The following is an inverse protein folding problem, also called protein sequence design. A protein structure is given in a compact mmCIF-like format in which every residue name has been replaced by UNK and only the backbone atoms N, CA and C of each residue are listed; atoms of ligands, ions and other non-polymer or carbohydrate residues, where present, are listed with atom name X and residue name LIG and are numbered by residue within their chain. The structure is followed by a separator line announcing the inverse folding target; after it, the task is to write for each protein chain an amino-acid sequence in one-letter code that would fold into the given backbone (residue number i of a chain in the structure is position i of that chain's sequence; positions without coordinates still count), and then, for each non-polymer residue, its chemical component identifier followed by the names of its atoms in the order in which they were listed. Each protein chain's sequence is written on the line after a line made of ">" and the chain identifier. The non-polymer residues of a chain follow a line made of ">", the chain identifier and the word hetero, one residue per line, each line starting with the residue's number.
data_IF_531965183309
#
_entry.id   IF_531965183309
#
_cell.length_a   1.000
_cell.length_b   1.000
_cell.length_c   1.000
_cell.angle_alpha   90.00
_cell.angle_beta   90.00
_cell.angle_gamma   90.00
#
_symmetry.space_group_name_H-M   'P 1'
#
loop_
_entity.id
_entity.type
_entity.pdbx_description
1 polymer ?
#
# COMPACT_ATOMS: atom_id res chain seq x y z
N UNK A 1 28.83 -18.83 -6.30
CA UNK A 1 27.99 -19.33 -4.98
C UNK A 1 26.86 -19.54 -6.35
N UNK A 2 26.37 -20.75 -6.15
CA UNK A 2 24.87 -21.14 -7.20
C UNK A 2 23.48 -20.50 -6.27
N UNK A 3 23.08 -19.43 -6.44
CA UNK A 3 22.11 -19.66 -5.83
C UNK A 3 20.90 -20.05 -6.23
N UNK A 4 20.79 -21.29 -7.21
CA UNK A 4 19.89 -22.40 -7.48
C UNK A 4 20.03 -22.86 -6.96
N UNK A 5 20.66 -23.55 -5.49
CA UNK A 5 21.77 -24.68 -4.61
C UNK A 5 20.31 -24.22 -3.41
N UNK A 6 19.49 -25.60 -3.03
CA UNK A 6 19.16 -25.63 -1.72
C UNK A 6 19.73 -24.62 -0.86
N UNK A 7 21.14 -24.42 -0.80
CA UNK A 7 22.08 -24.04 0.16
C UNK A 7 21.82 -22.99 -0.06
N UNK A 8 21.46 -22.13 -1.34
CA UNK A 8 21.17 -20.63 -1.18
C UNK A 8 19.55 -20.41 0.03
N UNK A 9 19.13 -21.24 -0.04
CA UNK A 9 17.71 -20.83 0.60
C UNK A 9 18.36 -20.71 2.26
N UNK A 10 18.88 -21.46 3.02
CA UNK A 10 19.57 -21.87 4.08
C UNK A 10 20.81 -20.69 4.55
N UNK A 11 21.30 -20.10 3.24
CA UNK A 11 22.60 -19.06 3.58
C UNK A 11 21.39 -17.99 3.92
N UNK A 12 20.11 -17.82 2.90
CA UNK A 12 19.53 -16.27 3.10
C UNK A 12 18.29 -16.60 4.72
N UNK A 13 18.28 -17.53 5.35
CA UNK A 13 17.97 -18.02 6.09
C UNK A 13 16.45 -18.72 6.23
N UNK A 14 15.65 -18.67 4.65
CA UNK A 14 14.99 -19.35 4.14
C UNK A 14 14.72 -20.64 4.42
N UNK A 15 13.73 -20.77 5.48
CA UNK A 15 13.05 -22.25 5.85
C UNK A 15 12.27 -23.19 4.38
N UNK A 16 11.93 -24.27 4.56
CA UNK A 16 11.60 -25.06 3.49
C UNK A 16 10.35 -24.67 2.75
N UNK A 17 9.11 -23.98 3.76
CA UNK A 17 7.87 -23.45 3.70
C UNK A 17 8.15 -22.15 3.17
N UNK A 18 8.90 -21.12 3.47
CA UNK A 18 9.03 -19.99 3.09
C UNK A 18 9.98 -19.72 1.60
N UNK A 19 10.30 -20.94 1.40
CA UNK A 19 10.89 -21.50 -0.01
C UNK A 19 9.83 -21.90 -1.20
N UNK A 20 9.22 -22.88 -0.68
CA UNK A 20 8.09 -23.11 -1.32
C UNK A 20 6.94 -21.96 -1.69
N UNK A 21 6.84 -21.38 -0.34
CA UNK A 21 5.96 -19.89 -1.48
C UNK A 21 6.51 -18.76 -2.37
N UNK A 22 7.82 -19.08 -2.55
CA UNK A 22 8.81 -17.84 -3.45
C UNK A 22 8.75 -18.83 -4.20
N UNK A 23 8.67 -19.81 -4.59
CA UNK A 23 8.45 -20.96 -5.96
C UNK A 23 7.48 -20.36 -6.51
N UNK A 24 6.28 -20.87 -5.74
CA UNK A 24 4.84 -20.68 -6.37
C UNK A 24 4.66 -18.96 -6.59
N UNK A 25 4.92 -18.59 -5.60
CA UNK A 25 4.78 -16.62 -6.20
C UNK A 25 5.72 -16.59 -7.39
N UNK A 26 6.74 -17.31 -7.59
CA UNK A 26 7.74 -16.73 -9.02
C UNK A 26 6.99 -17.62 -10.66
N UNK A 27 6.58 -18.50 -9.88
CA UNK A 27 5.69 -19.08 -11.01
C UNK A 27 4.36 -18.42 -11.29
N UNK A 28 3.41 -17.77 -10.01
CA UNK A 28 2.81 -17.14 -10.33
C UNK A 28 2.51 -15.70 -11.31
N UNK A 29 3.94 -15.27 -10.91
CA UNK A 29 4.14 -14.09 -11.69
C UNK A 29 5.02 -14.03 -12.50
N UNK A 30 5.11 -15.32 -13.17
CA UNK A 30 6.05 -14.98 -14.11
C UNK A 30 7.39 -14.69 -14.17
N UNK A 31 8.03 -14.85 -13.09
CA UNK A 31 9.15 -14.59 -12.89
C UNK A 31 10.07 -15.45 -13.56
N UNK A 32 11.37 -15.36 -14.11
CA UNK A 32 12.56 -15.78 -14.66
C UNK A 32 13.44 -16.47 -13.41
N UNK A 33 14.91 -16.85 -13.35
CA UNK A 33 15.26 -17.23 -12.38
C UNK A 33 16.03 -16.06 -12.13
N UNK A 34 16.36 -15.32 -12.95
CA UNK A 34 17.20 -13.73 -12.78
C UNK A 34 16.29 -12.82 -11.97
N UNK A 35 14.93 -12.84 -12.44
CA UNK A 35 14.64 -12.32 -11.57
C UNK A 35 14.04 -13.24 -9.85
N UNK A 36 13.64 -13.83 -9.93
CA UNK A 36 13.57 -15.02 -8.77
C UNK A 36 14.67 -14.74 -7.62
N UNK A 37 15.64 -14.84 -8.23
CA UNK A 37 17.20 -14.42 -7.45
C UNK A 37 17.24 -13.01 -6.79
N UNK A 38 16.96 -12.61 -7.65
CA UNK A 38 16.92 -10.64 -7.52
C UNK A 38 16.06 -10.49 -6.44
N UNK A 39 14.55 -11.54 -6.52
CA UNK A 39 13.62 -10.77 -5.39
C UNK A 39 14.48 -11.38 -4.00
N UNK A 40 14.67 -12.81 -4.13
CA UNK A 40 16.09 -13.40 -2.86
C UNK A 40 16.87 -12.22 -2.34
N UNK A 41 17.78 -11.84 -2.99
CA UNK A 41 18.67 -11.14 -2.97
C UNK A 41 18.07 -9.86 -2.06
N UNK A 42 17.41 -9.22 -2.85
CA UNK A 42 16.63 -7.99 -2.23
C UNK A 42 16.05 -8.34 -0.85
N UNK A 43 15.32 -9.04 -0.18
CA UNK A 43 15.11 -9.25 0.89
C UNK A 43 16.43 -9.42 1.98
N UNK A 44 17.58 -9.20 1.70
CA UNK A 44 18.94 -8.89 2.28
C UNK A 44 19.49 -7.68 2.49
N UNK A 45 18.50 -6.58 1.86
CA UNK A 45 19.00 -5.31 1.92
C UNK A 45 17.91 -4.37 2.19
N UNK A 46 18.46 -3.16 2.96
CA UNK A 46 17.24 -2.61 3.25
C UNK A 46 16.72 -1.58 2.17
N UNK A 47 15.59 -1.41 1.55
CA UNK A 47 15.32 -0.73 0.76
C UNK A 47 15.94 0.94 0.79
N UNK A 48 15.79 1.59 -0.62
CA UNK A 48 15.98 2.67 -0.28
C UNK A 48 15.04 3.58 0.24
N UNK A 49 15.33 5.00 0.95
CA UNK A 49 13.71 5.90 1.39
C UNK A 49 13.15 6.62 -0.15
N UNK A 50 12.19 5.94 0.13
CA UNK A 50 11.57 6.55 -1.57
C UNK A 50 10.52 7.69 -0.81
N UNK A 51 10.46 8.73 -1.62
CA UNK A 51 10.04 10.25 -1.52
C UNK A 51 9.06 10.48 -2.80
N UNK A 52 7.85 10.44 -1.75
CA UNK A 52 6.87 10.93 -2.67
C UNK A 52 6.61 12.76 -2.43
N UNK A 53 6.75 13.68 -4.02
CA UNK A 53 6.51 14.71 -3.88
C UNK A 53 4.91 14.98 -4.08
N UNK A 54 4.58 16.23 -3.66
CA UNK A 54 3.10 16.60 -2.84
C UNK A 54 2.86 17.12 -4.57
N UNK A 55 1.72 16.48 -5.08
CA UNK A 55 0.93 16.97 -6.58
C UNK A 55 1.38 18.43 -7.35
N UNK A 56 1.79 19.57 -6.58
CA UNK A 56 1.53 20.47 -7.17
C UNK A 56 3.29 21.20 -7.38
N UNK A 57 4.10 20.09 -6.95
CA UNK A 57 5.51 20.00 -6.90
C UNK A 57 6.38 19.86 -8.30
N UNK A 58 7.11 20.85 -9.31
CA UNK A 58 7.95 19.98 -9.55
C UNK A 58 9.20 19.35 -8.87
N UNK A 59 9.42 18.37 -9.48
CA UNK A 59 10.39 17.08 -8.60
C UNK A 59 11.40 17.25 -8.77
N UNK A 60 12.04 17.92 -10.45
CA UNK A 60 13.37 18.21 -10.70
C UNK A 60 14.07 19.37 -9.57
N UNK A 61 13.32 20.36 -9.68
CA UNK A 61 13.38 21.68 -8.39
C UNK A 61 13.43 20.87 -6.90
N UNK A 62 12.39 20.35 -7.01
CA UNK A 62 12.51 19.81 -5.09
C UNK A 62 13.58 18.69 -4.92
N UNK A 63 13.99 18.26 -6.01
CA UNK A 63 15.25 17.31 -5.98
C UNK A 63 16.89 18.02 -5.89
N UNK A 64 16.88 19.47 -6.44
CA UNK A 64 17.89 19.85 -6.52
C UNK A 64 17.53 20.75 -5.20
N UNK A 65 16.65 21.46 -5.00
CA UNK A 65 16.51 21.63 -3.22
C UNK A 65 17.01 21.17 -2.04
N UNK A 66 16.38 19.51 -2.41
CA UNK A 66 16.99 18.58 -0.88
C UNK A 66 18.47 18.35 -0.85
N UNK A 67 18.87 18.60 -2.45
CA UNK A 67 20.49 18.10 -2.39
C UNK A 67 21.25 19.35 -1.85
N UNK A 68 20.40 20.49 -2.07
CA UNK A 68 21.23 21.78 -1.51
C UNK A 68 21.33 21.96 0.10
N UNK A 69 19.60 20.99 0.29
CA UNK A 69 20.01 20.80 1.70
C UNK A 69 20.53 19.82 2.82
N UNK A 70 21.58 19.32 1.97
CA UNK A 70 22.51 17.97 2.07
C UNK A 70 22.43 16.92 2.07
N UNK A 71 20.77 16.62 1.52
CA UNK A 71 20.16 14.99 1.45
C UNK A 71 20.64 14.56 0.33
N UNK A 72 21.25 13.53 0.19
CA UNK A 72 21.29 12.84 -0.47
C UNK A 72 20.35 12.07 -1.36
N UNK A 73 19.95 12.62 -2.45
CA UNK A 73 18.56 12.22 -3.23
C UNK A 73 19.18 11.60 -4.87
N UNK A 74 18.56 11.11 -5.50
CA UNK A 74 18.51 10.78 -6.83
C UNK A 74 17.22 10.42 -7.58
N UNK A 75 16.79 11.17 -8.47
CA UNK A 75 15.63 11.06 -9.36
C UNK A 75 16.11 9.99 -10.95
N UNK A 76 14.84 8.64 -10.52
CA UNK A 76 15.18 8.30 -11.39
C UNK A 76 14.08 7.61 -12.20
N UNK A 77 13.77 7.04 -13.27
CA UNK A 77 12.74 6.92 -14.04
C UNK A 77 11.45 6.23 -13.28
N UNK A 78 11.64 5.62 -12.05
CA UNK A 78 10.56 5.32 -11.08
C UNK A 78 10.51 6.21 -9.87
N UNK A 79 11.13 7.44 -9.80
CA UNK A 79 10.64 8.65 -8.95
C UNK A 79 11.74 9.07 -7.66
N UNK A 80 11.87 9.86 -7.34
CA UNK A 80 12.59 10.54 -6.28
C UNK A 80 12.82 9.53 -4.57
N UNK A 81 13.91 9.24 -4.63
CA UNK A 81 14.44 8.58 -3.35
C UNK A 81 15.72 9.33 -2.64
N UNK A 82 16.21 8.71 -1.41
CA UNK A 82 17.25 9.44 -0.35
C UNK A 82 18.18 7.93 -0.38
N UNK A 83 19.57 7.80 -0.62
CA UNK A 83 19.94 6.87 -0.45
C UNK A 83 20.93 6.71 0.90
N UNK A 84 20.87 7.93 1.59
CA UNK A 84 21.15 7.94 3.09
C UNK A 84 20.22 8.47 3.98
N UNK A 85 18.91 7.80 4.36
CA UNK A 85 18.02 8.04 5.11
C UNK A 85 18.01 9.24 6.15
N UNK A 86 18.47 10.04 6.34
CA UNK A 86 18.87 11.37 7.13
C UNK A 86 18.74 12.93 6.69
N UNK A 87 18.40 13.34 7.23
CA UNK A 87 17.73 14.61 7.55
C UNK A 87 17.02 14.79 6.30
N UNK A 88 16.10 14.33 5.87
CA UNK A 88 14.54 14.46 5.02
C UNK A 88 13.69 15.49 5.72
N UNK A 89 13.68 14.43 7.17
CA UNK A 89 12.57 15.11 7.77
C UNK A 89 12.38 16.55 8.53
N UNK A 90 14.23 17.10 8.03
CA UNK A 90 14.89 17.89 8.70
C UNK A 90 14.24 19.39 7.85
N UNK A 91 13.97 18.87 6.25
CA UNK A 91 14.36 20.19 5.70
C UNK A 91 12.83 20.83 5.62
N UNK A 92 13.17 21.77 5.05
CA UNK A 92 11.96 23.09 5.23
C UNK A 92 10.80 22.12 4.00
N UNK A 93 11.32 21.64 3.19
CA UNK A 93 10.63 20.78 1.75
C UNK A 93 9.31 19.79 2.81
N UNK A 94 9.98 18.82 3.65
CA UNK A 94 9.22 18.44 4.39
C UNK A 94 8.41 19.17 5.64
N UNK A 95 9.02 19.35 6.43
CA UNK A 95 8.30 20.63 7.78
C UNK A 95 6.96 21.24 6.93
N UNK A 96 6.96 21.58 5.37
CA UNK A 96 6.15 22.44 4.49
C UNK A 96 5.30 21.31 4.12
N UNK A 97 5.78 20.31 4.16
CA UNK A 97 4.41 18.88 3.30
C UNK A 97 4.52 18.71 1.83
N UNK A 98 5.62 19.46 1.53
CA UNK A 98 6.17 19.64 -0.04
C UNK A 98 6.57 17.97 -0.84
N UNK A 99 7.09 17.12 0.10
CA UNK A 99 7.51 15.76 0.13
C UNK A 99 7.05 15.14 1.43
N UNK A 100 6.74 13.66 0.89
CA UNK A 100 6.47 12.81 2.02
C UNK A 100 7.39 11.81 2.06
N UNK A 101 7.79 11.19 3.10
CA UNK A 101 8.43 9.81 3.16
C UNK A 101 7.61 8.50 2.46
N UNK A 102 7.76 7.76 1.39
CA UNK A 102 6.54 7.17 1.22
C UNK A 102 7.38 5.84 0.40
N UNK A 103 7.00 4.64 0.71
CA UNK A 103 7.83 3.43 -0.09
C UNK A 103 7.06 3.60 -1.74
N UNK A 104 7.73 3.11 -2.59
CA UNK A 104 7.22 3.34 -3.94
C UNK A 104 6.02 1.79 -4.20
N UNK A 105 5.63 1.23 -3.44
CA UNK A 105 4.84 0.35 -4.29
C UNK A 105 3.71 0.81 -3.26
N UNK A 106 3.86 1.65 -1.95
CA UNK A 106 2.99 2.04 -1.22
C UNK A 106 2.19 3.61 -2.27
N UNK A 107 3.01 4.30 -3.34
CA UNK A 107 2.83 5.27 -3.94
C UNK A 107 1.77 4.60 -4.97
N UNK A 108 2.03 3.63 -5.62
CA UNK A 108 1.74 3.00 -6.87
C UNK A 108 0.50 2.21 -6.58
N UNK A 109 0.30 1.84 -5.36
CA UNK A 109 -1.10 1.72 -4.74
C UNK A 109 -1.89 2.80 -4.31
N UNK A 110 -1.75 3.70 -4.13
CA UNK A 110 -2.35 5.13 -3.97
C UNK A 110 -2.87 5.67 -5.27
N UNK A 111 -1.83 5.40 -6.67
CA UNK A 111 -2.07 5.34 -7.68
C UNK A 111 -3.09 4.74 -8.52
N UNK A 112 -3.15 3.30 -8.11
CA UNK A 112 -4.40 2.45 -8.52
C UNK A 112 -5.36 2.70 -8.12
N UNK A 113 -6.00 3.38 -7.15
CA UNK A 113 -7.18 4.44 -6.31
C UNK A 113 -7.81 4.94 -7.81
N UNK A 114 -6.32 5.57 -8.59
CA UNK A 114 -6.99 6.57 -9.79
C UNK A 114 -7.86 7.86 -9.39
N UNK A 115 -7.47 8.46 -8.16
CA UNK A 115 -8.50 9.51 -7.35
C UNK A 115 -8.64 10.65 -8.27
N UNK A 116 -10.25 10.97 -8.70
CA UNK A 116 -10.42 12.01 -9.46
C UNK A 116 -10.93 13.24 -8.17
N UNK A 117 -10.85 14.23 -9.14
CA UNK A 117 -11.79 15.42 -8.53
C UNK A 117 -13.27 15.27 -8.38
N UNK A 118 -13.71 15.68 -7.00
CA UNK A 118 -15.16 15.63 -6.98
C UNK A 118 -15.33 14.44 -6.31
N UNK A 119 -15.00 13.20 -6.28
CA UNK A 119 -14.89 12.23 -5.92
C UNK A 119 -14.97 11.74 -4.21
N UNK A 120 -15.83 10.72 -4.04
CA UNK A 120 -16.08 10.49 -2.41
C UNK A 120 -14.79 9.34 -2.34
N UNK A 121 -14.30 8.88 -1.64
CA UNK A 121 -13.33 8.31 -1.37
C UNK A 121 -13.49 7.72 -0.15
N UNK A 122 -12.96 6.32 0.24
CA UNK A 122 -13.21 5.66 1.59
C UNK A 122 -11.45 5.14 1.78
N UNK A 123 -10.82 5.37 2.42
CA UNK A 123 -9.56 4.37 2.93
C UNK A 123 -10.05 3.99 4.66
N UNK A 124 -10.30 2.39 4.11
CA UNK A 124 -10.76 1.61 5.46
C UNK A 124 -9.83 1.38 6.35
N UNK A 125 -8.82 1.03 6.02
CA UNK A 125 -6.95 0.82 6.84
C UNK A 125 -6.38 2.10 6.41
N UNK A 126 -6.60 3.03 7.07
CA UNK A 126 -5.52 4.70 6.59
C UNK A 126 -4.23 4.17 7.33
N UNK A 127 -4.48 4.05 8.88
CA UNK A 127 -2.94 3.67 9.40
C UNK A 127 -2.70 5.51 9.77
N UNK A 128 -1.37 5.62 9.47
CA UNK A 128 -0.79 7.06 10.24
C UNK A 128 -1.60 8.09 8.75
N UNK A 129 -2.36 7.13 7.36
CA UNK A 129 -2.40 8.38 6.50
C UNK A 129 -1.54 8.20 4.94
N UNK A 130 -0.69 7.18 5.11
CA UNK A 130 0.85 7.87 3.54
C UNK A 130 0.09 7.31 2.82
N UNK A 131 -1.19 6.34 2.38
CA UNK A 131 -2.13 6.31 0.77
C UNK A 131 -2.86 7.46 1.55
N UNK A 132 -3.97 7.94 2.13
CA UNK A 132 -4.65 8.59 2.66
C UNK A 132 -4.24 10.31 2.09
N UNK A 133 -3.32 10.86 2.15
CA UNK A 133 -2.58 11.98 1.61
C UNK A 133 -2.57 11.94 0.19
N UNK A 134 -1.45 10.44 -0.29
CA UNK A 134 -1.51 10.86 -1.76
C UNK A 134 -2.56 11.08 -2.42
N UNK A 135 -3.77 10.22 -1.96
CA UNK A 135 -5.58 10.26 -2.72
C UNK A 135 -5.63 11.28 -2.71
N UNK A 136 -5.95 12.28 -1.29
CA UNK A 136 -6.57 13.58 -1.12
C UNK A 136 -5.58 14.81 -2.28
N UNK A 137 -4.62 14.49 -1.99
CA UNK A 137 -3.26 15.54 -2.67
C UNK A 137 -3.89 15.32 -3.79
N UNK A 138 -3.95 14.12 -4.94
CA UNK A 138 -4.55 14.06 -6.17
C UNK A 138 -5.08 14.69 -6.47
N UNK A 139 -6.94 14.42 -5.64
CA UNK A 139 -7.99 15.30 -5.76
C UNK A 139 -7.93 16.81 -5.88
N UNK A 140 -6.17 17.42 -5.84
CA UNK A 140 -6.40 19.18 -5.66
C UNK A 140 -7.88 19.77 -5.09
N UNK A 141 -7.72 19.45 -3.76
CA UNK A 141 -8.58 19.77 -2.66
C UNK A 141 -10.46 19.52 -3.33
N UNK A 142 -10.71 19.08 -3.36
CA UNK A 142 -12.14 18.82 -4.32
C UNK A 142 -12.83 17.48 -4.36
N UNK A 143 -13.66 17.24 -3.98
CA UNK A 143 -14.59 15.89 -3.10
C UNK A 143 -14.17 15.91 -1.82
N UNK A 144 -14.17 14.70 -0.56
CA UNK A 144 -13.68 13.83 -0.13
C UNK A 144 -13.26 12.64 0.45
N UNK A 145 -12.42 13.01 1.23
CA UNK A 145 -11.85 11.59 1.84
C UNK A 145 -11.94 11.37 2.92
N UNK A 146 -12.98 9.71 3.41
CA UNK A 146 -12.96 9.23 4.67
C UNK A 146 -12.18 8.44 4.83
N UNK A 147 -11.53 8.49 5.97
CA UNK A 147 -10.18 7.77 6.51
C UNK A 147 -10.38 7.34 7.83
N UNK A 148 -10.13 5.72 7.86
CA UNK A 148 -10.65 4.96 9.20
C UNK A 148 -9.56 3.89 9.56
N UNK A 149 -9.29 3.81 11.02
CA UNK A 149 -8.37 2.76 11.17
C UNK A 149 -9.19 2.56 12.93
N UNK A 150 -9.00 1.53 13.20
CA UNK A 150 -8.97 0.67 14.24
C UNK A 150 -8.15 1.91 15.35
N UNK A 151 -7.30 1.91 15.27
CA UNK A 151 -6.38 2.49 16.19
C UNK A 151 -6.27 4.39 16.25
N UNK A 152 -7.28 4.71 16.69
CA UNK A 152 -7.22 6.20 17.12
C UNK A 152 -6.05 7.16 16.79
N UNK A 153 -5.02 6.45 17.29
CA UNK A 153 -3.68 7.17 17.99
C UNK A 153 -2.83 7.35 16.45
N UNK A 154 -3.18 6.55 15.36
CA UNK A 154 -2.54 6.49 13.82
C UNK A 154 -3.57 7.38 13.28
N UNK A 155 -4.90 7.96 13.06
CA UNK A 155 -5.87 8.40 12.90
C UNK A 155 -5.23 10.18 13.31
N UNK A 156 -4.69 10.22 14.43
CA UNK A 156 -3.92 11.37 14.98
C UNK A 156 -2.52 11.68 14.23
N UNK A 157 -2.57 10.79 14.22
CA UNK A 157 -1.02 11.00 13.22
C UNK A 157 -1.58 11.22 11.85
N UNK A 158 -2.31 10.81 11.31
CA UNK A 158 -2.84 11.29 10.02
C UNK A 158 -3.24 13.27 9.97
N UNK A 159 -3.56 13.34 10.52
CA UNK A 159 -4.52 14.53 11.38
C UNK A 159 -3.10 15.67 10.95
N UNK A 160 -2.13 15.18 11.94
CA UNK A 160 -1.10 16.06 11.83
C UNK A 160 -0.36 16.22 10.93
N UNK A 161 -0.05 14.97 10.27
CA UNK A 161 0.32 15.04 8.85
C UNK A 161 -0.69 15.93 7.31
N UNK A 162 -1.78 15.69 7.74
CA UNK A 162 -2.63 16.32 6.39
C UNK A 162 -2.21 17.61 7.13
N UNK A 163 -2.68 18.27 8.45
CA UNK A 163 -2.47 19.29 8.84
C UNK A 163 -0.99 20.09 8.28
N UNK A 164 0.36 19.63 8.38
CA UNK A 164 1.89 19.82 7.49
C UNK A 164 1.26 20.08 6.13
N UNK A 165 0.93 18.62 5.43
CA UNK A 165 1.03 19.05 4.12
C UNK A 165 -0.71 20.15 3.30
N UNK A 166 -1.35 20.78 4.04
CA UNK A 166 -2.17 21.62 3.42
C UNK A 166 -3.46 21.07 2.83
N UNK A 167 -4.07 19.82 3.48
CA UNK A 167 -4.66 18.70 2.71
C UNK A 167 -5.55 18.88 4.11
N UNK A 168 -7.04 19.55 3.37
CA UNK A 168 -8.53 19.97 4.20
C UNK A 168 -9.97 18.98 3.81
N UNK A 169 -9.38 18.36 2.63
CA UNK A 169 -10.67 17.14 2.67
C UNK A 169 -10.84 15.96 3.07
N UNK A 170 -9.77 15.41 3.65
CA UNK A 170 -9.86 14.48 4.73
C UNK A 170 -10.99 14.22 6.08
N UNK A 171 -11.73 13.24 5.98
CA UNK A 171 -12.31 13.26 7.69
C UNK A 171 -12.30 11.85 8.24
N UNK A 172 -12.03 11.61 9.11
CA UNK A 172 -11.55 10.41 10.03
C UNK A 172 -12.55 10.50 11.15
N UNK A 173 -12.45 8.34 11.07
CA UNK A 173 -13.36 7.70 12.01
C UNK A 173 -13.20 6.51 12.26
N UNK A 174 -12.45 5.88 13.62
CA UNK A 174 -12.95 5.12 13.81
C UNK A 174 -13.76 3.96 13.50
N UNK A 175 -12.93 3.16 13.21
CA UNK A 175 -13.72 1.57 12.28
C UNK A 175 -13.15 0.43 12.65
N UNK A 176 -13.42 -0.33 13.29
CA UNK A 176 -13.07 -1.69 13.46
C UNK A 176 -12.98 -2.93 12.72
N UNK A 177 -14.07 -2.70 11.60
CA UNK A 177 -14.14 -4.08 10.50
C UNK A 177 -15.20 -4.57 10.95
N UNK A 178 -15.77 -4.64 12.29
CA UNK A 178 -16.86 -5.93 12.51
C UNK A 178 -17.89 -5.72 11.79
N UNK A 179 -18.22 -4.54 11.42
CA UNK A 179 -19.55 -4.59 10.63
C UNK A 179 -19.37 -3.37 9.54
N UNK A 180 -20.35 -3.37 8.84
CA UNK A 180 -20.30 -2.45 7.54
C UNK A 180 -20.50 -0.63 8.14
N UNK A 181 -19.66 0.28 7.48
CA UNK A 181 -19.70 1.22 7.84
C UNK A 181 -20.96 2.16 7.63
N UNK A 182 -21.44 2.42 8.67
CA UNK A 182 -22.40 4.14 8.82
C UNK A 182 -21.41 5.03 7.74
N UNK A 183 -22.66 4.67 7.29
CA UNK A 183 -22.28 6.06 5.84
C UNK A 183 -22.48 7.54 6.16
N UNK A 184 -21.66 8.46 6.31
CA UNK A 184 -22.02 9.77 6.31
C UNK A 184 -23.13 10.03 5.51
N UNK A 185 -24.31 10.92 5.42
CA UNK A 185 -25.22 11.71 5.20
C UNK A 185 -25.13 11.60 4.08
N UNK A 186 -24.29 12.83 3.40
CA UNK A 186 -23.20 13.00 2.10
C UNK A 186 -23.35 11.82 1.33
N UNK A 187 -22.51 10.93 1.79
CA UNK A 187 -22.17 9.59 0.76
C UNK A 187 -23.53 8.96 0.98
N UNK A 188 -24.42 8.47 2.07
CA UNK A 188 -25.40 7.98 1.62
C UNK A 188 -26.48 8.22 0.69
N UNK A 189 -26.28 9.82 0.41
CA UNK A 189 -27.02 10.35 -0.50
C UNK A 189 -27.16 10.23 -2.11
N UNK A 190 -25.74 9.54 -2.29
CA UNK A 190 -25.30 8.76 -3.40
C UNK A 190 -25.24 7.42 -3.66
N UNK A 191 -25.39 6.92 -2.30
CA UNK A 191 -25.65 5.12 -2.10
C UNK A 191 -24.49 4.83 -2.13
N UNK A 192 -22.99 5.41 -1.52
CA UNK A 192 -22.11 4.62 -1.32
C UNK A 192 -20.81 5.70 -1.91
N UNK A 193 -19.71 4.88 -1.73
CA UNK A 193 -17.88 5.77 -2.39
C UNK A 193 -18.03 5.32 -4.21
N UNK A 194 -17.76 6.55 -4.20
CA UNK A 194 -16.80 6.23 -5.69
C UNK A 194 -16.07 5.34 -5.61
N UNK A 195 -15.22 5.32 -4.40
CA UNK A 195 -13.98 4.38 -4.50
C UNK A 195 -13.69 3.48 -3.05
N UNK A 196 -13.22 2.66 -2.34
CA UNK A 196 -12.65 2.13 -2.04
C UNK A 196 -11.67 1.47 -1.72
N UNK A 197 -10.82 1.93 -1.00
CA UNK A 197 -9.44 1.66 -0.74
C UNK A 197 -8.82 0.38 0.77
N UNK A 198 -9.17 -0.48 0.71
CA UNK A 198 -8.67 -1.69 1.75
C UNK A 198 -7.21 -2.17 1.65
N UNK A 199 -6.24 -1.32 2.56
CA UNK A 199 -4.79 -1.49 2.45
C UNK A 199 -4.85 -2.19 4.07
N UNK A 200 -4.88 -3.61 3.51
CA UNK A 200 -5.50 -4.93 4.80
C UNK A 200 -4.37 -5.19 5.76
N UNK A 201 -4.52 -5.08 6.44
CA UNK A 201 -3.81 -5.90 7.67
C UNK A 201 -3.28 -6.92 7.41
N UNK A 202 -2.18 -7.64 7.31
CA UNK A 202 -1.54 -8.60 6.59
C UNK A 202 -0.08 -9.22 7.56
N UNK A 203 0.79 -10.36 7.09
CA UNK A 203 1.29 -10.84 7.10
C UNK A 203 2.75 -9.39 7.31
N UNK A 204 3.00 -8.81 6.39
CA UNK A 204 4.17 -7.66 5.99
C UNK A 204 5.29 -8.18 5.43
N UNK A 205 5.02 -9.47 4.77
CA UNK A 205 5.96 -9.90 4.39
C UNK A 205 6.98 -9.52 3.33
N UNK A 206 6.31 -8.43 2.33
CA UNK A 206 7.21 -7.80 1.61
C UNK A 206 8.13 -6.46 2.31
N UNK A 207 7.76 -6.53 3.55
CA UNK A 207 8.18 -5.33 4.11
C UNK A 207 9.50 -5.84 5.21
N UNK A 208 9.69 -7.13 5.29
CA UNK A 208 10.49 -7.89 6.24
C UNK A 208 12.24 -7.03 6.10
N UNK A 209 12.71 -6.48 4.67
CA UNK A 209 13.72 -5.74 4.55
C UNK A 209 13.51 -4.78 5.30
N UNK A 210 12.69 -3.81 5.83
CA UNK A 210 12.55 -2.82 6.93
C UNK A 210 12.41 -3.36 8.01
N UNK A 211 11.75 -4.42 8.16
CA UNK A 211 10.77 -4.87 9.52
C UNK A 211 11.75 -6.26 9.72
N UNK A 212 12.44 -6.86 10.38
CA UNK A 212 13.02 -8.22 9.62
C UNK A 212 12.44 -9.22 10.86
N UNK A 213 12.23 -8.20 12.24
CA UNK A 213 11.27 -8.98 13.06
C UNK A 213 10.15 -9.63 12.84
N UNK A 214 9.27 -9.11 12.24
CA UNK A 214 7.90 -9.64 11.18
C UNK A 214 8.28 -10.88 11.14
N UNK A 215 9.35 -11.20 10.58
CA UNK A 215 9.64 -12.57 9.73
C UNK A 215 9.22 -13.40 11.28
N UNK A 216 9.82 -13.38 12.25
CA UNK A 216 9.39 -14.33 13.30
C UNK A 216 8.22 -14.13 13.89
N UNK A 217 7.12 -13.48 13.31
CA UNK A 217 5.52 -13.73 13.96
C UNK A 217 4.75 -14.62 12.85
N UNK A 218 5.78 -14.51 11.85
CA UNK A 218 4.56 -15.55 10.56
C UNK A 218 4.48 -17.19 10.77
N UNK A 219 3.44 -17.49 11.07
CA UNK A 219 2.74 -18.77 11.38
C UNK A 219 1.73 -19.46 10.67
N UNK A 220 1.42 -20.43 10.18
CA UNK A 220 -0.02 -20.66 9.98
C UNK A 220 -1.42 -20.36 10.83
N UNK A 221 -0.68 -20.36 11.97
CA UNK A 221 -2.14 -19.25 12.65
C UNK A 221 -2.17 -18.31 12.44
N UNK A 222 -1.11 -17.44 12.14
CA UNK A 222 -1.51 -16.12 12.06
C UNK A 222 -1.65 -15.40 10.83
N UNK A 223 -1.32 -16.72 10.17
CA UNK A 223 -1.81 -16.21 8.68
C UNK A 223 -3.12 -16.27 8.49
N UNK A 224 -3.63 -17.65 8.94
CA UNK A 224 -5.13 -18.04 8.85
C UNK A 224 -6.15 -17.01 9.29
N UNK A 225 -5.61 -16.39 10.42
CA UNK A 225 -6.26 -15.31 11.49
C UNK A 225 -5.96 -14.00 10.85
N UNK A 226 -5.39 -13.88 9.82
CA UNK A 226 -5.10 -12.53 9.34
C UNK A 226 -6.10 -12.81 7.67
N UNK A 227 -6.02 -13.86 6.95
CA UNK A 227 -7.02 -14.28 5.92
C UNK A 227 -8.45 -13.56 6.30
N UNK A 228 -9.00 -14.47 7.65
CA UNK A 228 -9.78 -14.26 8.00
C UNK A 228 -10.63 -12.86 8.05
N UNK A 229 -9.52 -12.05 8.92
CA UNK A 229 -10.07 -10.68 8.84
C UNK A 229 -9.64 -10.13 7.77
N UNK A 230 -8.90 -10.24 6.75
CA UNK A 230 -8.88 -10.00 5.11
C UNK A 230 -10.59 -10.20 4.30
N UNK A 231 -10.69 -11.15 4.45
CA UNK A 231 -12.25 -11.51 4.43
C UNK A 231 -13.03 -10.69 4.41
N UNK A 232 -13.44 -10.87 5.84
CA UNK A 232 -14.43 -9.77 6.81
C UNK A 232 -13.93 -8.24 6.22
N UNK A 233 -13.13 -7.77 6.43
CA UNK A 233 -12.92 -6.44 6.09
C UNK A 233 -13.56 -6.34 4.40
N UNK A 234 -12.63 -7.15 3.51
CA UNK A 234 -13.71 -7.23 1.93
C UNK A 234 -15.22 -7.26 1.90
N UNK A 235 -15.99 -8.11 2.77
CA UNK A 235 -17.39 -8.17 3.01
C UNK A 235 -18.03 -6.90 3.28
N UNK A 236 -17.42 -6.48 4.06
CA UNK A 236 -17.87 -5.29 5.37
C UNK A 236 -17.65 -3.97 4.68
N UNK A 237 -16.11 -3.86 3.95
CA UNK A 237 -15.88 -2.61 3.21
C UNK A 237 -16.84 -2.29 1.56
N UNK A 238 -16.92 -3.80 1.17
CA UNK A 238 -17.87 -3.87 -0.47
C UNK A 238 -19.26 -3.43 -0.19
N UNK A 239 -19.90 -2.94 0.56
CA UNK A 239 -21.22 -2.62 0.70
C UNK A 239 -21.40 -1.25 0.36
N UNK A 240 -20.20 -0.42 1.20
CA UNK A 240 -20.11 0.82 0.70
C UNK A 240 -19.79 1.65 -0.16
N UNK A 241 -19.50 0.69 -1.32
CA UNK A 241 -19.23 0.72 -2.81
C UNK A 241 -20.26 0.97 -3.74
N UNK A 242 -20.72 2.06 -3.94
CA UNK A 242 -21.86 2.37 -5.36
C UNK A 242 -21.80 1.37 -6.00
N UNK A 243 -22.75 1.38 -7.28
CA UNK A 243 -22.81 0.93 -8.31
C UNK A 243 -22.31 1.73 -9.42
N UNK A 244 -21.49 1.09 -10.12
CA UNK A 244 -20.41 1.92 -10.92
C UNK A 244 -19.32 2.08 -10.30
N UNK A 245 -19.07 1.60 -9.09
CA UNK A 245 -17.77 2.32 -7.94
C UNK A 245 -17.08 1.51 -8.38
N UNK A 246 -15.45 1.41 -7.61
CA UNK A 246 -14.68 0.46 -7.30
C UNK A 246 -14.20 0.24 -5.88
N UNK A 247 -13.74 -0.71 -5.43
CA UNK A 247 -13.39 -1.71 -4.76
C UNK A 247 -11.80 -1.94 -4.85
N UNK A 248 -10.82 -1.58 -4.20
CA UNK A 248 -9.29 -1.65 -4.27
C UNK A 248 -8.61 -1.89 -2.82
N UNK A 249 -8.35 -3.41 -2.79
CA UNK A 249 -7.73 -4.00 -2.51
C UNK A 249 -6.08 -4.20 -2.42
N UNK A 250 -5.71 -4.10 -1.37
CA UNK A 250 -4.34 -4.02 -1.25
C UNK A 250 -3.49 -4.58 0.01
N UNK A 251 -2.69 -5.35 -0.23
CA UNK A 251 -1.45 -5.97 1.01
C UNK A 251 0.09 -5.54 0.97
N UNK A 252 0.93 -5.04 1.86
CA UNK A 252 2.23 -5.23 2.30
C UNK A 252 2.30 -6.66 2.09
N UNK A 253 1.72 -7.42 1.46
CA UNK A 253 2.65 -8.90 1.46
C UNK A 253 2.75 -9.91 -0.10
N UNK A 254 3.65 -10.69 0.17
CA UNK A 254 3.63 -10.76 -1.30
C UNK A 254 3.47 -12.56 -1.45
N UNK A 255 2.58 -12.95 -0.13
CA UNK A 255 1.98 -14.25 0.23
C UNK A 255 0.56 -14.73 -0.95
N UNK A 256 0.85 -15.24 -1.85
CA UNK A 256 -0.52 -15.70 -2.64
C UNK A 256 -2.08 -15.79 -2.15
N UNK A 257 -2.11 -16.20 -0.97
CA UNK A 257 -3.29 -16.91 0.09
C UNK A 257 -3.33 -15.35 0.74
N UNK A 258 -2.75 -14.32 1.27
CA UNK A 258 -3.42 -12.72 1.42
C UNK A 258 -3.79 -11.95 0.11
N UNK A 259 -3.47 -12.18 -1.37
CA UNK A 259 -3.39 -11.72 -2.26
C UNK A 259 -4.60 -12.20 -3.25
N UNK A 260 -3.85 -13.03 -4.39
CA UNK A 260 -4.64 -13.64 -5.23
C UNK A 260 -6.07 -14.18 -4.81
N UNK A 261 -5.97 -15.37 -4.00
CA UNK A 261 -6.48 -16.38 -2.90
C UNK A 261 -7.72 -15.50 -2.35
N UNK A 262 -7.05 -14.66 -1.47
CA UNK A 262 -8.43 -13.60 -1.16
C UNK A 262 -9.23 -12.90 -1.95
N UNK A 263 -8.66 -12.23 -2.78
CA UNK A 263 -9.57 -11.57 -3.94
C UNK A 263 -10.16 -12.39 -5.04
N UNK A 264 -10.21 -13.62 -5.67
CA UNK A 264 -10.50 -14.87 -5.94
C UNK A 264 -11.98 -15.52 -5.08
N UNK A 265 -11.46 -15.62 -3.48
CA UNK A 265 -12.54 -15.84 -2.83
C UNK A 265 -13.81 -15.07 -2.55
N UNK A 266 -13.28 -13.55 -2.46
CA UNK A 266 -13.71 -12.29 -2.28
C UNK A 266 -15.27 -12.54 -3.73
N UNK A 267 -14.61 -12.61 -5.21
CA UNK A 267 -14.99 -12.30 -5.83
C UNK A 267 -16.19 -13.05 -6.73
N UNK A 268 -16.13 -14.78 -5.95
CA UNK A 268 -16.72 -16.20 -5.83
C UNK A 268 -17.96 -15.72 -5.11
N UNK A 269 -18.06 -15.22 -4.24
CA UNK A 269 -18.98 -14.56 -3.47
C UNK A 269 -20.12 -13.23 -3.57
N UNK A 270 -19.46 -12.62 -4.22
CA UNK A 270 -19.61 -11.51 -4.54
C UNK A 270 -19.90 -10.90 -6.00
N UNK A 271 -20.62 -11.93 -6.75
CA UNK A 271 -20.78 -11.71 -8.53
C UNK A 271 -21.44 -10.50 -8.98
N UNK A 272 -21.56 -9.60 -7.63
CA UNK A 272 -21.89 -8.11 -8.66
C UNK A 272 -20.43 -7.18 -8.40
N UNK A 273 -19.53 -7.98 -8.20
CA UNK A 273 -18.26 -7.42 -8.21
C UNK A 273 -17.08 -7.81 -9.33
N UNK A 274 -16.63 -7.65 -10.68
CA UNK A 274 -15.62 -7.87 -11.51
C UNK A 274 -13.80 -7.47 -11.20
N UNK A 275 -12.90 -8.39 -11.24
CA UNK A 275 -11.70 -7.99 -11.44
C UNK A 275 -11.25 -7.39 -12.39
N UNK A 276 -10.86 -5.95 -12.58
CA UNK A 276 -10.51 -4.98 -13.72
C UNK A 276 -8.81 -5.33 -13.79
N UNK A 277 -8.25 -5.47 -12.89
CA UNK A 277 -6.71 -5.61 -12.50
C UNK A 277 -6.09 -5.99 -11.02
N UNK A 278 -5.16 -7.11 -11.42
CA UNK A 278 -4.12 -7.14 -10.22
C UNK A 278 -2.85 -7.24 -10.55
N UNK A 279 -1.95 -6.97 -9.23
CA UNK A 279 -0.21 -6.92 -9.57
C UNK A 279 0.48 -6.78 -8.56
N UNK A 280 1.76 -7.73 -8.36
CA UNK A 280 2.25 -8.03 -7.15
C UNK A 280 3.55 -6.10 -7.35
N UNK A 281 3.89 -5.28 -6.82
CA UNK A 281 4.41 -3.91 -7.21
C UNK A 281 5.82 -4.30 -5.95
N UNK A 282 6.83 -3.70 -6.62
CA UNK A 282 7.87 -3.44 -6.13
C UNK A 282 9.14 -4.20 -6.49
N UNK A 283 9.31 -4.95 -5.63
CA UNK A 283 10.43 -6.16 -5.98
C UNK A 283 9.85 -7.34 -6.80
N UNK A 284 10.76 -7.69 -7.44
CA UNK A 284 12.05 -7.45 -8.11
C UNK A 284 12.49 -6.48 -9.18
N UNK A 285 11.30 -6.27 -9.48
CA UNK A 285 11.54 -4.82 -10.63
C UNK A 285 12.26 -3.54 -10.17
N UNK A 286 11.58 -3.12 -9.07
CA UNK A 286 11.48 -1.91 -8.45
C UNK A 286 12.48 -2.25 -6.91
N UNK A 287 13.36 -1.80 -6.60
CA UNK A 287 14.10 -1.76 -5.20
C UNK A 287 13.39 -0.52 -4.28
N UNK A 288 12.01 -1.79 -3.49
CA UNK A 288 11.47 -0.81 -3.25
C UNK A 288 10.63 -2.30 -2.49
N UNK A 289 9.65 -2.00 -1.40
CA UNK A 289 8.77 -3.11 -0.52
C UNK A 289 7.65 -3.77 -1.38
N UNK A 290 7.69 -4.78 -1.44
CA UNK A 290 7.21 -5.71 -2.24
C UNK A 290 5.20 -5.65 -1.66
N UNK A 291 4.83 -5.35 -2.25
CA UNK A 291 2.97 -5.21 -1.81
C UNK A 291 2.09 -5.80 -3.30
N UNK A 292 1.29 -5.85 -2.88
CA UNK A 292 -0.07 -6.32 -3.66
C UNK A 292 -1.08 -5.47 -3.84
N UNK A 293 -2.00 -5.33 -5.06
CA UNK A 293 -3.10 -3.90 -5.35
C UNK A 293 -4.12 -4.69 -6.45
N UNK A 294 -5.23 -4.95 -5.95
CA UNK A 294 -6.22 -5.39 -7.44
C UNK A 294 -7.48 -4.30 -7.18
N UNK A 295 -7.44 -4.23 -8.12
CA UNK A 295 -9.12 -3.10 -8.54
C UNK A 295 -10.12 -4.15 -9.24
N UNK A 296 -11.44 -3.86 -8.26
CA UNK A 296 -13.02 -4.89 -8.93
C UNK A 296 -13.44 -3.48 -8.89
N UNK A 297 -14.43 -3.79 -9.97
CA UNK A 297 -15.34 -2.60 -10.63
C UNK A 297 -16.65 -3.13 -9.58
N UNK A 298 -17.63 -2.45 -9.10
CA UNK A 298 -19.37 -3.14 -8.59
C UNK A 298 -20.22 -2.55 -9.93
N UNK A 299 -20.63 -4.24 -10.08
CA UNK A 299 -21.69 -3.63 -12.05
C UNK A 299 -22.92 -2.89 -11.24
N UNK A 300 -23.36 -2.42 -12.40
CA UNK A 300 -24.49 -1.80 -12.31
C UNK A 300 -26.04 -2.80 -11.97
#
# INVERSE_FOLDING_TARGET
>A
KNPDSPLAYIWFGIDASLASAIEHRAELSGWNDKQRQEFIRMQQSRPPLWLRPAASQDVKALCDELKAAGVEVNLNKHGLCATGGFGVQQTDAYKEGRVEVQDFASQQIAAAVDAQAGEKIWDACAGAGGKTLAIADGMSGKGAVVATDLKEFKLTELKKRAKRAGIANIRTFVWDGEAPLRLPKEIARQKGFDKVLIDAPCTATGTWRRNPDARNRLSDTYLKELMGLQQQLLDNASEAVRHGGKLIYATCSWLTEENEDAVEAFLKNHADFALESSRLLGAPDVDSDTMFVAVMSRQN
#
